data_IF_374572099684
#
_entry.id   IF_374572099684
#
_cell.length_a   1.000
_cell.length_b   1.000
_cell.length_c   1.000
_cell.angle_alpha   90.00
_cell.angle_beta   90.00
_cell.angle_gamma   90.00
#
_symmetry.space_group_name_H-M   'P 1'
#
loop_
_entity.id
_entity.type
_entity.pdbx_description
1 polymer ?
#
# COMPACT_ATOMS: atom_id res chain seq x y z
N UNK A 1 25.05 -0.41 -3.99
CA UNK A 1 23.60 -0.75 -3.22
C UNK A 1 23.99 -0.28 -1.48
N UNK A 2 22.61 0.13 -1.15
CA UNK A 2 22.88 1.22 0.73
C UNK A 2 23.48 -0.12 1.68
N UNK A 3 23.19 -1.30 1.29
CA UNK A 3 23.77 -2.21 2.26
C UNK A 3 25.30 -2.00 2.08
N UNK A 4 25.53 -2.45 1.38
CA UNK A 4 26.93 -2.07 1.08
C UNK A 4 28.06 -1.10 1.33
N UNK A 5 26.92 0.20 1.09
CA UNK A 5 27.59 1.52 1.95
C UNK A 5 27.80 1.59 3.58
N UNK A 6 27.17 0.66 3.92
CA UNK A 6 26.97 1.02 5.08
C UNK A 6 28.48 0.81 6.09
N UNK A 7 28.28 1.73 7.24
CA UNK A 7 30.32 1.30 8.02
C UNK A 7 29.55 0.07 8.59
N UNK A 8 30.85 -0.68 8.94
CA UNK A 8 30.93 -1.41 9.60
C UNK A 8 30.58 -1.35 11.30
N UNK A 9 29.37 -1.95 11.44
CA UNK A 9 28.64 -2.17 12.75
C UNK A 9 27.86 -1.58 13.32
N UNK A 10 27.20 -0.65 12.15
CA UNK A 10 26.08 0.11 11.72
C UNK A 10 24.67 -0.48 11.38
N UNK A 11 23.99 -1.30 12.30
CA UNK A 11 22.54 -1.97 11.91
C UNK A 11 21.91 -1.16 10.43
N UNK A 12 21.35 -1.74 9.53
CA UNK A 12 21.19 -0.94 8.36
C UNK A 12 19.54 -0.95 8.02
N UNK A 13 19.10 0.37 8.17
CA UNK A 13 17.55 0.96 8.42
C UNK A 13 17.22 0.86 6.98
N UNK A 14 16.26 0.34 7.12
CA UNK A 14 15.30 -0.18 5.16
C UNK A 14 13.55 0.59 5.70
N UNK A 15 13.69 1.62 5.20
CA UNK A 15 12.31 2.18 5.73
C UNK A 15 11.45 1.38 4.22
N UNK A 16 10.42 0.76 4.13
CA UNK A 16 9.34 0.55 2.59
C UNK A 16 8.08 1.50 3.08
N UNK A 17 8.06 1.86 1.92
CA UNK A 17 6.79 2.98 1.90
C UNK A 17 5.63 2.20 1.13
N UNK A 18 4.19 1.77 0.78
CA UNK A 18 3.28 1.30 0.53
C UNK A 18 1.80 2.01 0.61
N UNK A 19 0.90 1.99 -0.61
CA UNK A 19 -0.01 2.23 -0.48
C UNK A 19 -0.99 1.31 0.50
N UNK A 20 -1.95 1.52 0.92
CA UNK A 20 -2.44 0.44 1.48
C UNK A 20 -4.15 1.49 2.16
N UNK A 21 -5.39 0.83 1.74
CA UNK A 21 -6.53 1.27 2.05
C UNK A 21 -7.20 -0.14 2.97
N UNK A 22 -7.52 -0.09 4.17
CA UNK A 22 -8.23 -0.84 5.03
C UNK A 22 -9.57 -0.07 5.27
N UNK A 23 -10.67 -1.51 4.90
CA UNK A 23 -11.98 -0.99 5.20
C UNK A 23 -12.47 -2.25 6.02
N UNK A 24 -13.72 -2.48 6.37
CA UNK A 24 -14.44 -3.43 7.33
C UNK A 24 -14.64 -4.42 6.22
N UNK A 25 -14.58 -4.56 4.85
CA UNK A 25 -14.90 -5.53 4.15
C UNK A 25 -14.09 -5.43 2.54
N UNK A 26 -13.94 -6.25 1.96
CA UNK A 26 -13.27 -6.59 1.07
C UNK A 26 -13.89 -5.26 -0.78
N UNK A 27 -15.33 -5.56 -0.35
CA UNK A 27 -16.59 -4.60 -1.30
C UNK A 27 -16.23 -3.46 -1.02
N UNK A 28 -16.18 -2.79 0.18
CA UNK A 28 -16.74 -1.67 0.39
C UNK A 28 -15.11 -1.10 0.33
N UNK A 29 -14.11 -1.49 0.33
CA UNK A 29 -12.87 -0.81 0.30
C UNK A 29 -12.57 -0.81 -1.57
N UNK A 30 -12.68 -1.64 -2.15
CA UNK A 30 -12.62 -1.71 -3.51
C UNK A 30 -13.74 -0.85 -4.05
N UNK A 31 -14.91 -0.45 -3.41
CA UNK A 31 -15.61 0.98 -3.89
C UNK A 31 -15.20 1.89 -3.85
N UNK A 32 -14.71 2.15 -2.64
CA UNK A 32 -14.13 3.50 -2.37
C UNK A 32 -12.73 3.80 -3.43
N UNK A 33 -11.65 3.00 -3.42
CA UNK A 33 -10.40 3.01 -3.90
C UNK A 33 -10.81 3.01 -5.46
N UNK A 34 -11.54 2.36 -6.08
CA UNK A 34 -11.72 2.35 -7.55
C UNK A 34 -11.27 3.10 -8.11
N UNK A 35 -11.86 4.87 -7.67
CA UNK A 35 -12.35 5.99 -8.44
C UNK A 35 -10.50 6.15 -8.11
N UNK A 36 -10.58 6.22 -7.13
CA UNK A 36 -8.85 7.10 -7.17
C UNK A 36 -8.12 6.21 -7.62
N UNK A 37 -7.83 4.99 -7.94
CA UNK A 37 -7.05 4.54 -8.79
C UNK A 37 -6.96 4.14 -9.90
N UNK A 38 -8.46 4.68 -10.61
CA UNK A 38 -8.29 4.80 -12.14
C UNK A 38 -8.11 6.52 -12.16
N UNK A 39 -7.92 7.74 -11.46
CA UNK A 39 -8.09 8.36 -11.71
C UNK A 39 -6.09 8.72 -11.74
N UNK A 40 -5.63 7.92 -10.81
CA UNK A 40 -4.25 7.49 -10.84
C UNK A 40 -3.72 6.91 -12.32
N UNK A 41 -4.45 6.38 -13.00
CA UNK A 41 -3.78 5.29 -13.84
C UNK A 41 -4.20 6.71 -15.22
N UNK A 42 -4.77 7.59 -15.22
CA UNK A 42 -5.21 8.30 -16.25
C UNK A 42 -4.11 9.31 -16.04
N UNK A 43 -3.73 10.13 -14.56
CA UNK A 43 -2.71 10.74 -14.70
C UNK A 43 -1.49 10.00 -15.27
N UNK A 44 -1.26 8.76 -14.65
CA UNK A 44 0.38 8.36 -15.09
C UNK A 44 0.31 8.26 -16.84
N UNK A 45 -0.57 7.88 -17.31
CA UNK A 45 -0.56 7.62 -18.93
C UNK A 45 -0.72 9.25 -19.41
N UNK A 46 -1.25 10.21 -18.66
CA UNK A 46 -0.98 11.30 -19.57
C UNK A 46 0.11 12.10 -19.32
N UNK A 47 0.84 11.68 -18.46
CA UNK A 47 2.30 11.68 -18.06
C UNK A 47 3.36 10.89 -18.66
N UNK A 48 2.94 10.13 -19.73
CA UNK A 48 3.50 9.31 -20.89
C UNK A 48 4.20 8.13 -20.65
N UNK A 49 3.52 8.04 -19.01
CA UNK A 49 3.87 6.18 -18.23
C UNK A 49 3.03 5.68 -19.00
N UNK A 50 3.51 3.97 -19.07
CA UNK A 50 2.74 2.75 -19.35
C UNK A 50 2.07 1.99 -18.18
N UNK A 51 1.13 2.27 -18.46
CA UNK A 51 -0.12 2.03 -17.36
C UNK A 51 -0.81 0.19 -18.02
N UNK A 52 -0.51 -0.64 -17.58
CA UNK A 52 -0.92 -1.85 -18.13
C UNK A 52 -2.19 -2.35 -17.57
N UNK A 53 -2.58 -3.04 -18.63
CA UNK A 53 -4.18 -3.34 -18.04
C UNK A 53 -5.62 -1.77 -18.14
N UNK A 54 -6.77 -2.09 -17.26
CA UNK A 54 -7.52 -1.57 -17.38
C UNK A 54 -8.77 -1.52 -16.64
N UNK A 55 -8.19 -2.01 -15.43
CA UNK A 55 -9.50 -2.54 -14.08
C UNK A 55 -8.46 -2.16 -13.29
N UNK A 56 -9.09 -2.44 -12.16
CA UNK A 56 -8.87 -1.90 -10.74
C UNK A 56 -7.73 -3.06 -10.05
N UNK A 57 -7.91 -4.31 -10.54
CA UNK A 57 -6.88 -5.42 -10.43
C UNK A 57 -5.49 -5.41 -10.70
N UNK A 58 -5.60 -4.75 -11.87
CA UNK A 58 -4.18 -4.16 -12.60
C UNK A 58 -3.33 -2.65 -12.15
N UNK A 59 -4.57 -2.25 -11.83
CA UNK A 59 -3.98 -0.83 -11.08
C UNK A 59 -3.59 -1.28 -9.71
N UNK A 60 -4.03 -1.62 -9.43
CA UNK A 60 -3.78 -1.98 -7.67
C UNK A 60 -2.17 -3.44 -8.22
N UNK A 61 -1.82 -3.88 -8.78
CA UNK A 61 -0.82 -4.64 -9.15
C UNK A 61 0.50 -3.44 -9.46
N UNK A 62 0.06 -2.19 -10.47
CA UNK A 62 1.24 -1.44 -10.97
C UNK A 62 1.39 -0.44 -10.05
N UNK A 63 0.59 0.07 -9.49
CA UNK A 63 0.90 0.59 -8.40
C UNK A 63 1.63 0.62 -6.73
N UNK A 64 1.47 -1.24 -6.44
CA UNK A 64 1.53 -2.00 -5.50
C UNK A 64 0.91 -1.37 -4.56
N UNK A 65 -0.77 -1.25 -4.76
CA UNK A 65 -1.30 -1.13 -3.67
C UNK A 65 -2.28 -1.91 -3.08
N UNK A 66 -2.52 -1.94 -1.87
CA UNK A 66 -2.86 -2.77 -0.74
C UNK A 66 -4.02 -2.20 -0.33
N UNK A 67 -5.14 -3.41 -0.79
CA UNK A 67 -6.44 -2.54 -0.48
C UNK A 67 -7.41 -3.65 -0.45
N UNK A 68 -8.12 -3.56 0.39
CA UNK A 68 -9.06 -4.73 1.16
C UNK A 68 -9.67 -4.91 2.74
N UNK A 69 -10.22 -5.73 3.16
CA UNK A 69 -10.42 -6.00 4.75
C UNK A 69 -9.16 -6.18 5.25
N UNK A 70 -8.34 -6.30 6.46
CA UNK A 70 -7.81 -6.28 7.45
C UNK A 70 -6.72 -7.85 7.54
N UNK A 71 -7.57 -8.56 6.77
CA UNK A 71 -7.39 -10.14 6.56
C UNK A 71 -6.44 -10.31 4.78
N UNK A 72 -7.33 -9.19 3.93
CA UNK A 72 -6.91 -9.61 3.08
C UNK A 72 -5.52 -8.57 2.74
N UNK A 73 -5.84 -7.62 3.42
CA UNK A 73 -4.72 -6.73 3.49
C UNK A 73 -3.13 -7.16 3.68
N UNK A 74 -3.21 -7.69 5.19
CA UNK A 74 -2.68 -8.94 5.95
C UNK A 74 -1.66 -9.59 5.26
N UNK A 75 -2.43 -10.34 4.08
CA UNK A 75 -1.69 -11.72 3.32
C UNK A 75 -1.39 -10.92 2.34
N UNK A 76 -2.02 -9.70 1.71
CA UNK A 76 -0.79 -9.02 0.73
C UNK A 76 0.31 -8.26 1.01
N UNK A 77 0.45 -8.07 2.03
CA UNK A 77 1.81 -7.62 2.70
C UNK A 77 2.72 -8.51 2.89
N UNK A 78 2.01 -9.84 3.86
CA UNK A 78 3.35 -10.65 3.99
C UNK A 78 3.93 -11.89 2.78
N UNK A 79 2.87 -11.33 1.65
CA UNK A 79 3.37 -11.64 0.20
C UNK A 79 4.20 -10.52 -0.17
N UNK A 80 4.76 -9.45 0.39
CA UNK A 80 5.58 -8.39 -0.34
C UNK A 80 7.32 -8.81 0.31
N UNK A 81 7.99 -9.16 -0.54
CA UNK A 81 9.43 -9.83 -0.22
C UNK A 81 10.07 -8.90 0.43
N UNK A 82 9.81 -7.34 0.13
CA UNK A 82 10.57 -5.92 0.28
C UNK A 82 10.32 -5.92 1.45
N UNK A 83 9.04 -5.73 2.09
CA UNK A 83 8.32 -5.77 3.37
C UNK A 83 9.15 -6.98 4.34
N UNK A 84 9.67 -8.15 3.57
CA UNK A 84 10.30 -8.77 5.02
C UNK A 84 11.78 -8.30 5.75
N UNK A 85 12.43 -7.60 4.58
CA UNK A 85 13.60 -6.73 4.86
C UNK A 85 13.47 -5.57 5.33
N UNK A 86 12.40 -4.93 5.81
CA UNK A 86 12.29 -3.52 5.93
C UNK A 86 12.38 -3.61 7.30
N UNK A 87 13.15 -1.99 8.38
CA UNK A 87 13.26 -2.25 9.27
C UNK A 87 11.93 -1.24 9.86
N UNK A 88 11.54 -0.97 9.13
CA UNK A 88 10.55 0.49 9.00
C UNK A 88 9.55 0.46 8.12
N UNK A 89 8.44 0.47 8.24
CA UNK A 89 6.98 0.59 6.69
C UNK A 89 6.34 2.04 7.55
N UNK A 90 5.98 2.44 6.21
CA UNK A 90 5.48 3.50 5.83
C UNK A 90 4.25 3.11 5.08
N UNK A 91 2.90 3.94 5.54
CA UNK A 91 1.32 3.80 4.78
C UNK A 91 0.60 4.50 4.46
N UNK A 92 0.53 5.00 3.21
CA UNK A 92 0.02 5.83 2.58
C UNK A 92 -1.52 5.16 2.13
N UNK A 93 -2.35 5.98 2.83
CA UNK A 93 -3.77 5.70 2.91
C UNK A 93 -4.10 6.75 1.91
N UNK A 94 -3.79 8.22 1.47
CA UNK A 94 -5.14 8.95 1.04
C UNK A 94 -4.70 8.87 -0.31
N UNK A 95 -3.73 7.89 -1.06
CA UNK A 95 -3.58 7.59 -2.30
C UNK A 95 -4.68 7.83 -2.98
N UNK A 96 -5.86 6.77 -2.39
CA UNK A 96 -6.96 6.80 -3.55
C UNK A 96 -8.12 7.72 -3.19
N UNK A 97 -7.54 8.68 -2.72
CA UNK A 97 -8.61 9.75 -2.08
C UNK A 97 -9.81 9.43 -1.38
N UNK A 98 -9.59 8.21 -0.49
CA UNK A 98 -11.06 8.19 0.54
C UNK A 98 -11.43 9.48 0.94
N UNK A 99 -12.61 9.24 1.76
CA UNK A 99 -13.29 10.38 2.52
C UNK A 99 -12.45 10.16 4.28
N UNK A 100 -12.26 11.35 4.26
CA UNK A 100 -12.24 11.70 5.68
C UNK A 100 -12.13 10.77 7.27
N UNK A 101 -13.61 10.04 6.91
CA UNK A 101 -14.17 9.09 7.82
C UNK A 101 -13.52 7.67 7.44
N UNK A 102 -13.09 7.37 6.43
CA UNK A 102 -12.67 6.15 6.04
C UNK A 102 -11.18 6.10 5.81
N UNK A 103 -10.62 7.66 5.53
CA UNK A 103 -9.31 7.51 5.87
C UNK A 103 -8.67 7.49 7.34
N UNK A 104 -9.42 7.88 8.59
CA UNK A 104 -9.26 7.05 9.54
C UNK A 104 -9.59 6.06 10.11
N UNK A 105 -10.49 5.48 9.80
CA UNK A 105 -11.11 4.18 9.66
C UNK A 105 -9.77 3.18 9.11
N UNK A 106 -9.38 3.66 8.35
CA UNK A 106 -8.09 2.84 7.20
C UNK A 106 -7.42 2.90 8.38
N UNK A 107 -6.84 4.18 8.55
CA UNK A 107 -5.40 4.50 9.90
C UNK A 107 -5.64 3.09 11.07
N UNK A 108 -6.59 3.48 11.67
CA UNK A 108 -7.01 2.71 12.99
C UNK A 108 -7.25 0.91 12.56
N UNK A 109 -7.79 0.34 11.26
CA UNK A 109 -7.65 -0.93 11.25
C UNK A 109 -5.99 -1.60 11.07
N UNK A 110 -5.25 -0.38 9.92
CA UNK A 110 -3.83 -0.76 10.40
C UNK A 110 -2.98 -0.78 11.39
N UNK A 111 -3.59 0.04 12.66
CA UNK A 111 -2.70 0.31 13.59
C UNK A 111 -2.99 -0.90 14.14
N UNK A 112 -4.21 -1.44 14.67
CA UNK A 112 -5.47 -2.57 15.36
C UNK A 112 -4.41 -3.67 15.21
N UNK A 113 -5.06 -3.99 13.40
CA UNK A 113 -5.54 -4.90 13.04
C UNK A 113 -4.13 -5.64 12.08
N UNK A 114 -3.54 -4.73 11.13
CA UNK A 114 -1.91 -5.22 10.04
C UNK A 114 -0.55 -5.02 11.00
N UNK A 115 0.02 -3.92 11.69
CA UNK A 115 0.91 -3.79 12.09
C UNK A 115 1.40 -4.58 13.25
N UNK A 116 0.26 -5.24 14.34
CA UNK A 116 0.95 -5.87 14.82
C UNK A 116 1.64 -7.38 14.22
N UNK A 117 1.02 -7.90 13.34
CA UNK A 117 1.18 -8.72 12.89
C UNK A 117 1.89 -9.18 11.17
N UNK A 118 2.75 -7.96 11.31
CA UNK A 118 4.04 -7.77 10.34
C UNK A 118 5.60 -6.99 10.75
N UNK A 119 5.92 -6.73 12.01
CA UNK A 119 6.61 -5.67 12.66
C UNK A 119 7.03 -6.83 13.75
#
# INVERSE_FOLDING_TARGET
>A
AYLEALPAGIAPRILASRTAFVADSDDYALRVATPGLTKQAQQHRAAGHVVKGDNVTDYRRQFDAHIGSPDTVLHSLNADSILRRATDISFQVHSVEPTHRDTLRSIELIAERIAPHIL
#
